data_IF_260636632727
#
_entry.id   IF_260636632727
#
_cell.length_a   1.000
_cell.length_b   1.000
_cell.length_c   1.000
_cell.angle_alpha   90.00
_cell.angle_beta   90.00
_cell.angle_gamma   90.00
#
_symmetry.space_group_name_H-M   'P 1'
#
loop_
_entity.id
_entity.type
_entity.pdbx_description
1 polymer ?
#
# COMPACT_ATOMS: atom_id res chain seq x y z
N UNK A 1 -2.74 -5.98 -15.09
CA UNK A 1 -3.77 -6.68 -15.57
C UNK A 1 -4.95 -6.09 -16.10
N UNK A 2 -5.18 -5.47 -17.12
CA UNK A 2 -6.65 -4.65 -17.20
C UNK A 2 -7.92 -6.01 -17.61
N UNK A 3 -8.41 -6.65 -16.58
CA UNK A 3 -9.36 -7.25 -17.12
C UNK A 3 -10.62 -7.07 -18.48
N UNK A 4 -10.67 -7.58 -18.76
CA UNK A 4 -11.14 -7.13 -20.52
C UNK A 4 -13.05 -6.95 -19.83
N UNK A 5 -13.13 -5.68 -19.81
CA UNK A 5 -14.72 -5.45 -20.00
C UNK A 5 -15.05 -4.44 -18.59
N UNK A 6 -14.59 -4.02 -17.51
CA UNK A 6 -15.05 -2.81 -17.17
C UNK A 6 -14.69 -1.29 -17.22
N UNK A 7 -15.95 -1.06 -17.69
CA UNK A 7 -16.02 0.50 -18.73
C UNK A 7 -15.62 1.51 -17.36
N UNK A 8 -15.13 1.86 -16.82
CA UNK A 8 -14.44 2.81 -15.93
C UNK A 8 -15.07 4.42 -16.08
N UNK A 9 -15.58 4.51 -17.71
CA UNK A 9 -16.82 5.46 -17.55
C UNK A 9 -17.83 5.72 -16.93
N UNK A 10 -18.31 5.02 -16.31
CA UNK A 10 -19.45 4.67 -15.45
C UNK A 10 -19.48 4.92 -13.87
N UNK A 11 -18.35 4.97 -13.83
CA UNK A 11 -17.60 5.81 -12.53
C UNK A 11 -17.68 7.29 -12.42
N UNK A 12 -17.77 8.06 -11.73
CA UNK A 12 -17.72 9.76 -11.18
C UNK A 12 -16.65 9.65 -9.99
N UNK A 13 -15.56 10.24 -9.88
CA UNK A 13 -15.37 10.84 -8.47
C UNK A 13 -16.85 11.63 -7.58
N UNK A 14 -16.99 11.13 -6.66
CA UNK A 14 -17.83 11.72 -5.92
C UNK A 14 -17.47 12.54 -4.79
N UNK A 15 -16.78 12.39 -4.11
CA UNK A 15 -15.87 12.76 -2.95
C UNK A 15 -14.79 12.18 -2.95
N UNK A 16 -13.73 12.73 -2.04
CA UNK A 16 -12.68 12.48 -1.24
C UNK A 16 -11.87 12.53 0.27
N UNK A 17 -11.50 11.16 1.46
CA UNK A 17 -11.30 11.80 2.51
C UNK A 17 -9.84 12.38 2.12
N UNK A 18 -8.83 12.97 2.45
CA UNK A 18 -7.03 13.31 1.83
C UNK A 18 -6.73 12.11 3.00
N UNK A 19 -5.17 12.42 2.31
CA UNK A 19 -4.48 11.47 2.95
C UNK A 19 -3.97 11.69 4.34
N UNK A 20 -4.34 11.20 5.21
CA UNK A 20 -3.39 11.64 6.94
C UNK A 20 -2.54 10.94 6.93
N UNK A 21 -1.33 11.97 7.73
CA UNK A 21 -0.16 11.33 7.85
C UNK A 21 -0.10 10.07 9.73
N UNK A 22 -0.83 10.44 9.66
CA UNK A 22 -1.15 9.85 11.33
C UNK A 22 -2.00 8.62 11.01
N UNK A 23 -3.16 8.69 10.03
CA UNK A 23 -3.85 7.14 9.46
C UNK A 23 -2.89 6.71 8.30
N UNK A 24 -2.39 7.30 7.93
CA UNK A 24 -1.55 6.48 6.57
C UNK A 24 -2.20 6.23 5.53
N UNK A 25 -3.49 6.47 5.02
CA UNK A 25 -4.29 6.36 4.29
C UNK A 25 -5.24 7.35 3.66
N UNK A 26 -5.55 7.40 2.54
CA UNK A 26 -6.67 8.08 1.75
C UNK A 26 -7.61 7.40 1.14
N UNK A 27 -8.89 8.09 0.95
CA UNK A 27 -10.31 7.12 0.15
C UNK A 27 -10.75 7.92 -0.53
N UNK A 28 -11.16 7.60 -1.87
CA UNK A 28 -11.85 7.74 -2.83
C UNK A 28 -13.58 7.59 -2.77
N UNK A 29 -14.45 8.36 -3.14
CA UNK A 29 -15.40 7.79 -3.18
C UNK A 29 -16.09 7.91 -4.67
N UNK A 30 -16.24 6.96 -5.20
CA UNK A 30 -17.05 6.71 -6.83
C UNK A 30 -18.26 5.89 -6.30
N UNK A 31 -19.30 7.02 -7.38
CA UNK A 31 -20.04 6.74 -7.71
C UNK A 31 -20.70 6.35 -8.88
N UNK A 32 -21.13 5.10 -8.71
CA UNK A 32 -21.57 4.32 -10.71
C UNK A 32 -22.96 5.19 -10.64
N UNK A 33 -22.98 5.44 -12.23
CA UNK A 33 -24.31 5.50 -12.82
C UNK A 33 -25.34 4.29 -12.85
N UNK A 34 -26.33 4.73 -12.28
CA UNK A 34 -27.59 3.59 -12.26
C UNK A 34 -27.47 3.01 -11.11
N UNK A 35 -26.80 3.51 -10.15
CA UNK A 35 -26.54 2.05 -9.08
C UNK A 35 -26.93 3.49 -7.99
N UNK A 36 -28.06 2.87 -6.82
CA UNK A 36 -28.11 3.63 -5.65
C UNK A 36 -27.34 3.85 -4.58
N UNK A 37 -25.94 3.40 -5.13
CA UNK A 37 -24.72 3.14 -3.54
C UNK A 37 -23.59 3.75 -4.33
N UNK A 38 -22.98 4.59 -3.31
CA UNK A 38 -21.39 4.96 -3.55
C UNK A 38 -20.43 3.42 -3.16
N UNK A 39 -19.41 4.06 -3.99
CA UNK A 39 -18.06 2.74 -3.85
C UNK A 39 -17.12 4.01 -2.98
N UNK A 40 -16.60 3.45 -1.35
CA UNK A 40 -15.77 3.66 -0.99
C UNK A 40 -14.45 3.13 -1.38
N UNK A 41 -13.87 3.93 -1.69
CA UNK A 41 -12.47 2.83 -1.82
C UNK A 41 -11.13 3.40 -1.32
N UNK A 42 -10.36 2.64 0.12
CA UNK A 42 -9.29 3.43 0.53
C UNK A 42 -8.19 2.25 0.42
N UNK A 43 -7.24 3.19 0.51
CA UNK A 43 -5.75 3.02 0.19
C UNK A 43 -4.95 3.40 0.88
N UNK A 44 -3.70 2.43 1.39
CA UNK A 44 -2.68 3.22 2.11
C UNK A 44 -1.77 1.83 2.82
N UNK A 45 -0.71 2.17 3.78
CA UNK A 45 -0.35 1.51 4.37
C UNK A 45 -1.19 0.27 4.98
N UNK A 46 -0.34 -0.79 4.13
CA UNK A 46 -1.31 -2.16 4.75
C UNK A 46 -1.95 -2.73 6.13
N UNK A 47 -1.16 -2.57 7.04
CA UNK A 47 -1.36 -2.53 8.63
C UNK A 47 -2.23 -1.43 8.67
N UNK A 48 -2.38 0.20 8.77
CA UNK A 48 -3.28 1.05 8.69
C UNK A 48 -5.32 1.10 8.09
N UNK A 49 -4.37 0.36 7.01
CA UNK A 49 -6.05 0.03 5.73
C UNK A 49 -6.63 -1.33 6.64
N UNK A 50 -6.00 -2.16 6.77
CA UNK A 50 -6.60 -3.51 8.12
C UNK A 50 -6.82 -3.46 8.97
N UNK A 51 -6.31 -2.37 9.69
CA UNK A 51 -7.35 -1.84 11.17
C UNK A 51 -8.55 -1.29 11.14
N UNK A 52 -8.60 -0.73 9.72
CA UNK A 52 -10.23 -0.12 9.56
C UNK A 52 -11.00 -1.07 8.67
N UNK A 53 -10.48 -2.33 8.40
CA UNK A 53 -11.12 -3.93 7.93
C UNK A 53 -12.14 -4.79 9.21
N UNK A 54 -13.20 -4.97 8.73
CA UNK A 54 -14.27 -6.19 9.37
C UNK A 54 -14.07 -7.37 8.74
N UNK A 55 -13.64 -6.83 7.54
CA UNK A 55 -13.72 -8.60 6.83
C UNK A 55 -12.41 -8.17 5.31
N UNK A 56 -12.25 -9.12 5.01
CA UNK A 56 -11.63 -9.45 3.49
C UNK A 56 -12.57 -9.98 2.85
N UNK A 57 -12.41 -9.30 1.28
CA UNK A 57 -12.38 -10.43 0.22
C UNK A 57 -12.00 -11.13 -0.48
N UNK A 58 -12.97 -12.64 -0.51
CA UNK A 58 -12.43 -13.44 -1.33
C UNK A 58 -13.33 -14.07 -2.53
N UNK A 59 -12.73 -13.15 -3.69
CA UNK A 59 -13.17 -13.22 -4.74
C UNK A 59 -14.41 -11.76 -4.66
N UNK A 60 -15.50 -11.99 -4.49
CA UNK A 60 -16.33 -10.98 -4.67
C UNK A 60 -16.99 -11.41 -2.94
N UNK A 61 -16.55 -11.75 -2.55
CA UNK A 61 -17.69 -12.49 -0.60
C UNK A 61 -16.88 -11.74 0.10
N UNK A 62 -17.44 -11.14 1.12
CA UNK A 62 -16.72 -11.22 2.32
C UNK A 62 -16.52 -11.99 3.23
N UNK A 63 -15.48 -11.94 3.79
CA UNK A 63 -15.45 -13.17 5.12
C UNK A 63 -15.15 -12.01 6.27
N UNK A 64 -14.92 -12.81 7.76
CA UNK A 64 -14.56 -11.82 8.67
C UNK A 64 -13.02 -11.99 8.46
N UNK A 65 -12.23 -10.69 8.85
CA UNK A 65 -11.17 -10.68 8.77
C UNK A 65 -10.29 -11.00 10.62
N UNK A 66 -10.45 -12.19 10.56
CA UNK A 66 -9.98 -13.09 11.84
C UNK A 66 -8.42 -12.95 12.23
N UNK A 67 -7.83 -13.54 12.95
CA UNK A 67 -6.20 -13.57 13.12
C UNK A 67 -5.68 -13.97 12.41
N UNK A 68 -5.59 -15.36 11.72
CA UNK A 68 -4.97 -16.20 10.70
C UNK A 68 -5.54 -15.24 9.12
N UNK A 69 -6.65 -14.40 8.88
CA UNK A 69 -6.48 -14.30 7.64
C UNK A 69 -5.38 -12.48 8.04
N UNK A 70 -5.47 -11.87 8.88
CA UNK A 70 -4.54 -10.94 9.34
C UNK A 70 -3.10 -11.52 9.42
N UNK A 71 -2.78 -12.21 9.76
CA UNK A 71 -1.23 -12.95 9.78
C UNK A 71 -1.16 -13.00 8.28
N UNK A 72 -2.01 -14.05 7.17
CA UNK A 72 -1.58 -14.15 6.37
C UNK A 72 -1.34 -13.09 5.53
N UNK A 73 -1.89 -11.99 5.38
CA UNK A 73 -1.57 -10.44 4.73
C UNK A 73 -0.63 -10.11 5.42
N UNK A 74 -0.11 -9.96 6.49
CA UNK A 74 1.09 -9.68 6.73
C UNK A 74 2.59 -10.17 6.03
N UNK A 75 2.77 -11.98 6.49
CA UNK A 75 3.14 -12.72 6.07
C UNK A 75 3.20 -12.10 3.98
N UNK A 76 2.41 -11.67 3.94
CA UNK A 76 2.10 -11.97 1.94
C UNK A 76 2.94 -10.19 1.66
N UNK A 77 2.83 -9.46 2.60
CA UNK A 77 3.47 -8.40 2.23
C UNK A 77 4.88 -8.50 3.07
N UNK A 78 4.96 -9.53 4.31
CA UNK A 78 6.40 -9.89 4.38
C UNK A 78 7.56 -10.20 3.25
N UNK A 79 6.74 -11.33 2.27
CA UNK A 79 7.32 -12.18 1.29
C UNK A 79 7.59 -10.77 0.09
N UNK A 80 6.43 -9.70 -0.41
CA UNK A 80 6.79 -8.79 -1.56
C UNK A 80 8.28 -7.80 -1.04
N UNK A 81 8.14 -7.60 0.42
CA UNK A 81 9.15 -6.44 0.72
C UNK A 81 10.17 -6.82 0.62
N UNK A 82 10.93 -8.29 1.20
CA UNK A 82 11.78 -8.66 0.96
C UNK A 82 12.24 -9.06 -0.88
N UNK A 83 11.41 -8.99 -1.58
CA UNK A 83 11.45 -9.01 -3.14
C UNK A 83 11.72 -7.43 -3.77
N UNK A 84 11.79 -6.09 -2.61
CA UNK A 84 12.12 -4.95 -3.00
C UNK A 84 10.72 -4.06 -3.42
N UNK A 85 9.49 -4.61 -3.38
CA UNK A 85 8.85 -4.48 -3.30
C UNK A 85 7.73 -3.54 -2.60
N UNK A 86 7.18 -2.05 -2.78
CA UNK A 86 6.33 -1.65 -1.22
C UNK A 86 5.03 -1.80 -1.70
N UNK A 87 4.55 -1.55 -0.77
CA UNK A 87 3.00 -3.02 -0.70
C UNK A 87 1.88 -1.74 -0.49
N UNK A 88 1.10 -1.36 -0.90
CA UNK A 88 -0.34 -0.69 -0.37
C UNK A 88 -1.27 -1.57 0.34
N UNK A 89 -2.23 -1.37 1.21
CA UNK A 89 -3.07 -2.05 0.99
C UNK A 89 -4.75 -1.65 0.27
N UNK A 90 -5.51 -2.14 -0.22
CA UNK A 90 -6.77 -1.83 -0.81
C UNK A 90 -7.99 -2.41 -0.09
N UNK A 91 -8.83 -1.50 0.44
CA UNK A 91 -9.82 -1.58 0.85
C UNK A 91 -11.35 -1.05 0.51
N UNK A 92 -12.24 -1.72 0.12
CA UNK A 92 -14.12 -1.02 0.08
C UNK A 92 -14.54 -0.68 0.93
N UNK A 93 -16.12 -0.49 0.82
CA UNK A 93 -17.14 -0.34 1.10
C UNK A 93 -18.07 0.04 0.43
N UNK A 94 -19.48 -0.58 0.53
CA UNK A 94 -20.47 0.49 -0.49
C UNK A 94 -21.28 1.31 0.59
N UNK A 95 -21.67 2.33 0.43
CA UNK A 95 -21.71 3.95 1.30
C UNK A 95 -23.50 4.07 0.01
N UNK A 96 -23.89 4.07 1.48
CA UNK A 96 -25.73 5.32 1.03
C UNK A 96 -25.16 6.50 0.61
N UNK A 97 -25.69 6.63 -0.81
CA UNK A 97 -24.85 8.13 -1.06
C UNK A 97 -25.26 9.10 -0.71
N UNK A 98 -23.82 9.89 0.09
CA UNK A 98 -24.19 10.94 1.00
C UNK A 98 -23.67 12.35 -0.05
N UNK A 99 -23.71 13.83 0.40
CA UNK A 99 -23.48 14.79 0.31
C UNK A 99 -22.03 15.25 0.61
N UNK A 100 -21.16 14.46 1.31
CA UNK A 100 -19.95 14.41 2.02
C UNK A 100 -19.28 13.12 2.67
N UNK A 101 -18.34 12.99 2.46
CA UNK A 101 -17.48 11.85 3.25
C UNK A 101 -16.36 12.17 4.43
N UNK A 102 -16.29 11.82 5.26
CA UNK A 102 -15.55 12.07 6.00
C UNK A 102 -14.71 10.97 6.40
N UNK A 103 -13.75 10.80 7.59
CA UNK A 103 -12.97 9.88 8.65
C UNK A 103 -13.55 9.21 9.22
N UNK A 104 -15.05 9.02 9.56
CA UNK A 104 -15.56 8.15 10.09
C UNK A 104 -16.37 7.57 9.29
N UNK A 105 -16.39 7.36 7.67
CA UNK A 105 -16.79 6.58 7.11
C UNK A 105 -15.61 5.61 6.37
N UNK A 106 -14.61 5.88 7.17
CA UNK A 106 -13.60 4.68 6.75
C UNK A 106 -13.59 3.71 7.88
N UNK A 107 -14.00 3.14 8.40
CA UNK A 107 -14.87 1.96 9.32
C UNK A 107 -15.12 0.98 8.58
N UNK A 108 -15.38 -0.32 8.60
CA UNK A 108 -16.08 -1.88 8.59
C UNK A 108 -15.73 -1.98 7.55
N UNK A 109 -14.73 -1.69 6.51
CA UNK A 109 -14.46 -1.44 4.98
C UNK A 109 -13.63 -3.02 4.98
N UNK A 110 -13.68 -3.71 3.90
CA UNK A 110 -13.48 -4.72 3.33
C UNK A 110 -12.29 -5.20 2.72
N UNK A 111 -11.28 -5.64 3.20
CA UNK A 111 -9.86 -5.74 2.39
C UNK A 111 -9.88 -6.10 1.35
N UNK A 112 -9.28 -5.40 0.06
CA UNK A 112 -9.95 -6.10 -1.14
C UNK A 112 -8.63 -6.74 -1.95
N UNK A 113 -7.58 -6.15 -1.48
CA UNK A 113 -6.53 -6.22 -2.40
C UNK A 113 -4.97 -6.00 -1.71
N UNK A 114 -4.03 -5.63 -2.76
CA UNK A 114 -3.26 -5.41 -2.35
C UNK A 114 -2.17 -4.27 -4.03
N UNK A 115 -1.82 -3.65 -3.81
CA UNK A 115 -1.06 -2.44 -4.83
C UNK A 115 0.34 -2.30 -4.76
N UNK A 116 0.84 -3.22 -5.70
CA UNK A 116 2.53 -3.54 -5.81
C UNK A 116 3.35 -2.77 -6.23
N UNK A 117 4.67 -1.58 -5.77
CA UNK A 117 5.11 -0.92 -6.43
C UNK A 117 6.77 -1.19 -6.30
N UNK A 118 7.25 -1.70 -7.60
CA UNK A 118 8.71 -1.45 -7.63
C UNK A 118 9.48 -0.63 -8.16
N UNK A 119 10.37 0.10 -7.31
CA UNK A 119 10.97 1.05 -8.05
C UNK A 119 12.78 0.61 -7.78
N UNK A 120 13.30 0.29 -8.83
CA UNK A 120 14.58 -0.36 -9.68
C UNK A 120 15.69 0.45 -9.21
N UNK A 121 16.28 0.90 -8.20
CA UNK A 121 17.65 1.80 -8.43
C UNK A 121 18.44 2.07 -9.65
N UNK A 122 18.67 3.55 -9.74
CA UNK A 122 19.48 4.15 -11.11
C UNK A 122 20.64 3.12 -11.52
N UNK A 123 20.41 3.20 -12.95
CA UNK A 123 22.05 2.34 -13.59
C UNK A 123 22.98 3.31 -13.49
N UNK A 124 23.87 2.48 -12.88
CA UNK A 124 25.51 2.82 -12.12
C UNK A 124 25.27 3.09 -10.91
N UNK A 125 24.41 3.14 -10.21
CA UNK A 125 24.59 3.74 -8.71
C UNK A 125 25.53 2.85 -7.84
N UNK A 126 25.55 1.33 -8.38
CA UNK A 126 26.87 0.06 -7.73
C UNK A 126 28.23 1.11 -7.64
N UNK A 127 28.18 1.32 -9.42
CA UNK A 127 29.76 2.15 -9.45
C UNK A 127 30.18 2.84 -8.84
N UNK A 128 28.87 4.12 -8.53
CA UNK A 128 29.00 5.17 -8.18
C UNK A 128 29.66 4.81 -6.72
N UNK A 129 28.63 4.25 -5.95
CA UNK A 129 29.02 3.55 -4.39
C UNK A 129 31.02 2.88 -4.11
N UNK A 130 31.06 2.20 -5.30
CA UNK A 130 32.41 1.34 -5.58
C UNK A 130 33.57 2.85 -5.38
N UNK A 131 33.48 4.25 -6.61
CA UNK A 131 34.17 5.41 -6.15
C UNK A 131 34.18 6.03 -5.55
N UNK A 132 33.32 6.26 -4.35
CA UNK A 132 33.24 7.12 -2.94
C UNK A 132 33.33 6.11 -2.58
N UNK A 133 33.54 5.06 -1.96
CA UNK A 133 34.60 3.84 -1.17
C UNK A 133 35.84 4.09 -1.44
N UNK A 134 36.55 4.25 -2.59
CA UNK A 134 37.64 4.08 -3.14
C UNK A 134 38.11 5.65 -2.73
N UNK A 135 37.62 6.37 -2.71
CA UNK A 135 38.21 8.15 -2.12
C UNK A 135 37.97 8.34 -0.45
N UNK A 136 37.18 7.21 0.13
CA UNK A 136 37.14 6.91 1.50
C UNK A 136 35.95 7.65 2.31
N UNK A 137 35.05 7.80 1.44
CA UNK A 137 33.55 9.00 1.39
C UNK A 137 32.74 7.33 1.71
N UNK A 138 32.43 7.07 3.34
CA UNK A 138 31.69 6.59 3.29
C UNK A 138 29.35 7.17 3.05
N UNK A 139 28.78 6.02 2.30
CA UNK A 139 27.50 6.42 2.25
C UNK A 139 26.59 6.30 3.02
N UNK A 140 25.55 6.33 3.75
CA UNK A 140 24.82 5.56 4.82
C UNK A 140 23.45 6.24 3.96
N UNK A 141 22.69 5.23 3.81
CA UNK A 141 21.15 5.15 3.33
C UNK A 141 19.93 6.06 4.41
N UNK A 142 18.94 6.60 4.13
CA UNK A 142 18.26 7.29 5.08
C UNK A 142 16.58 6.83 3.88
N UNK A 143 16.16 5.89 4.42
CA UNK A 143 14.64 5.62 3.85
C UNK A 143 13.47 5.56 5.07
N UNK A 144 12.50 6.03 4.65
CA UNK A 144 10.86 6.01 4.96
C UNK A 144 10.40 4.82 4.71
N UNK A 145 11.10 4.00 3.94
CA UNK A 145 10.59 2.44 3.28
C UNK A 145 10.47 1.26 4.57
N UNK A 146 9.91 0.39 4.62
CA UNK A 146 10.30 -0.53 5.58
C UNK A 146 11.21 -1.57 5.27
N UNK A 147 11.78 -1.88 6.78
CA UNK A 147 13.53 -2.33 6.58
C UNK A 147 13.59 -3.77 5.44
N UNK A 148 12.39 -4.40 5.06
CA UNK A 148 13.08 -5.35 3.91
C UNK A 148 13.03 -4.51 2.80
N UNK A 149 12.49 -4.01 2.02
CA UNK A 149 12.74 -3.02 1.10
C UNK A 149 13.97 -2.37 1.01
N UNK A 150 14.48 -1.88 2.17
CA UNK A 150 15.41 -0.79 2.54
C UNK A 150 17.11 -1.57 2.32
N UNK A 151 16.80 -3.29 2.93
CA UNK A 151 17.83 -4.03 2.90
C UNK A 151 17.79 -4.71 1.42
N UNK A 152 17.04 -5.03 0.81
CA UNK A 152 16.69 -5.21 -1.08
C UNK A 152 17.63 -4.17 -1.88
N UNK A 153 16.93 -3.21 -1.59
CA UNK A 153 17.71 -1.77 -1.89
C UNK A 153 19.27 -1.95 -1.74
N UNK A 154 19.57 -1.82 -0.38
CA UNK A 154 21.28 -1.83 -0.31
C UNK A 154 21.82 -2.96 -1.08
N UNK A 155 21.34 -4.34 -0.35
CA UNK A 155 21.61 -5.48 -1.33
C UNK A 155 21.87 -5.53 -3.01
N UNK A 156 20.84 -4.65 -3.55
CA UNK A 156 21.61 -4.59 -5.10
C UNK A 156 22.07 -3.41 -5.53
N UNK A 157 22.40 -2.27 -4.51
CA UNK A 157 23.08 -1.63 -4.81
C UNK A 157 24.93 -1.85 -4.19
N UNK A 158 25.12 -3.16 -3.79
CA UNK A 158 26.45 -3.38 -3.33
C UNK A 158 26.71 -2.52 -1.64
N UNK A 159 25.34 -2.17 -0.68
CA UNK A 159 25.90 -1.49 0.00
C UNK A 159 26.26 -2.34 1.23
N UNK A 160 26.79 -2.22 2.25
CA UNK A 160 26.99 -3.49 3.86
C UNK A 160 25.23 -2.91 4.62
N UNK A 161 24.43 -3.91 4.41
CA UNK A 161 22.92 -3.85 4.78
C UNK A 161 23.02 -4.62 6.61
N UNK A 162 23.98 -5.32 7.11
CA UNK A 162 24.25 -5.54 8.37
C UNK A 162 23.90 -4.46 9.68
N UNK A 163 24.08 -3.23 9.22
CA UNK A 163 23.61 -2.20 10.35
C UNK A 163 22.02 -1.31 9.86
N UNK A 164 21.29 -2.08 9.67
CA UNK A 164 19.42 -1.28 9.51
C UNK A 164 19.70 -0.61 11.07
N UNK A 165 19.41 0.73 11.36
CA UNK A 165 18.42 0.74 11.89
C UNK A 165 17.31 1.46 11.92
N UNK A 166 16.28 0.94 12.53
CA UNK A 166 14.91 1.18 12.19
C UNK A 166 14.55 2.12 13.51
N UNK A 167 13.46 3.52 12.93
CA UNK A 167 13.05 4.09 13.77
C UNK A 167 11.99 3.71 14.78
N UNK A 168 12.57 3.96 16.19
CA UNK A 168 11.17 3.51 17.07
C UNK A 168 9.73 4.38 17.30
#
# INVERSE_FOLDING_TARGET
>A
GRGAGDDLTRYAKADEVPYDFVRKRLSVVARQQGRGEDLLICKGAVQNVAEACTSVLEGTVPRPLDADRRKAIEDRVQGWSMQGFRVLGLAVRRLPPKAACSRDDETGLAFAGFLLFLDPPKPGMAETLKALATRGIEVKMISGDNRYVAMHLAETIGMPHRNVLTGS
#
